data_IF_671048798591
#
_entry.id   IF_671048798591
#
_cell.length_a   1.000
_cell.length_b   1.000
_cell.length_c   1.000
_cell.angle_alpha   90.00
_cell.angle_beta   90.00
_cell.angle_gamma   90.00
#
_symmetry.space_group_name_H-M   'P 1'
#
loop_
_entity.id
_entity.type
_entity.pdbx_description
1 polymer ?
#
# COMPACT_ATOMS: atom_id res chain seq x y z
N UNK A 1 37.87 -0.82 -68.30
CA UNK A 1 37.09 -2.03 -68.20
C UNK A 1 37.20 -2.77 -66.93
N UNK A 2 36.57 -2.35 -65.43
CA UNK A 2 37.46 -2.56 -64.36
C UNK A 2 36.31 -2.09 -63.09
N UNK A 3 35.78 -3.05 -62.63
CA UNK A 3 35.85 -2.95 -60.84
C UNK A 3 34.24 -2.76 -60.26
N UNK A 4 33.35 -3.32 -59.99
CA UNK A 4 32.51 -3.49 -59.45
C UNK A 4 32.01 -2.44 -58.19
N UNK A 5 30.75 -2.53 -58.39
CA UNK A 5 29.81 -1.68 -56.83
C UNK A 5 30.07 -2.47 -55.83
N UNK A 6 30.07 -2.18 -54.61
CA UNK A 6 30.12 -3.01 -53.28
C UNK A 6 30.20 -1.92 -52.24
N UNK A 7 29.19 -2.33 -51.14
CA UNK A 7 28.51 -1.64 -49.79
C UNK A 7 28.20 -0.54 -49.80
N UNK A 8 26.87 -0.26 -50.13
CA UNK A 8 25.84 0.84 -49.08
C UNK A 8 24.73 0.19 -48.78
N UNK A 9 24.69 -1.46 -47.64
CA UNK A 9 23.87 -1.60 -47.09
C UNK A 9 24.11 -2.82 -46.11
N UNK A 10 24.36 -1.69 -44.49
CA UNK A 10 25.04 -1.97 -43.96
C UNK A 10 24.96 -1.52 -42.22
N UNK A 11 23.85 -1.00 -42.40
CA UNK A 11 23.80 0.79 -41.30
C UNK A 11 22.20 0.89 -41.15
N UNK A 12 21.22 -0.02 -41.60
CA UNK A 12 19.75 0.98 -41.37
C UNK A 12 18.78 -0.97 -40.30
N UNK A 13 19.89 -2.15 -39.76
CA UNK A 13 19.18 -2.88 -39.52
C UNK A 13 19.62 -3.13 -38.09
N UNK A 14 20.50 -2.13 -37.53
CA UNK A 14 21.13 -2.35 -36.49
C UNK A 14 19.81 -1.36 -34.92
N UNK A 15 20.00 -0.56 -35.65
CA UNK A 15 18.69 0.42 -35.26
C UNK A 15 17.26 0.11 -34.61
N UNK A 16 16.90 -0.95 -35.43
CA UNK A 16 15.40 -1.76 -35.89
C UNK A 16 15.33 -2.47 -34.44
N UNK A 17 16.77 -3.30 -34.50
CA UNK A 17 17.15 -5.08 -33.60
C UNK A 17 16.70 -3.80 -32.29
N UNK A 18 17.75 -2.67 -31.46
CA UNK A 18 17.41 -2.26 -30.46
C UNK A 18 16.52 -1.21 -30.05
N UNK A 19 15.23 -1.19 -30.73
CA UNK A 19 14.04 -0.68 -31.08
C UNK A 19 13.40 -1.53 -30.79
N UNK A 20 13.54 -2.34 -31.07
CA UNK A 20 12.57 -4.06 -30.23
C UNK A 20 12.79 -4.37 -28.98
N UNK A 21 14.08 -4.64 -28.45
CA UNK A 21 14.62 -4.71 -27.25
C UNK A 21 13.85 -3.83 -26.30
N UNK A 22 14.12 -2.60 -26.44
CA UNK A 22 13.25 -1.52 -25.49
C UNK A 22 11.79 -1.27 -25.89
N UNK A 23 11.18 -1.90 -26.71
CA UNK A 23 9.69 -2.01 -26.70
C UNK A 23 9.43 -3.07 -26.04
N UNK A 24 10.03 -4.43 -26.04
CA UNK A 24 9.93 -5.58 -25.36
C UNK A 24 10.26 -5.32 -23.66
N UNK A 25 11.28 -4.38 -23.39
CA UNK A 25 11.36 -3.91 -22.03
C UNK A 25 10.72 -3.01 -21.47
N UNK A 26 10.25 -2.17 -22.42
CA UNK A 26 8.96 -1.53 -21.63
C UNK A 26 7.51 -2.08 -21.71
N UNK A 27 7.50 -3.31 -22.63
CA UNK A 27 6.24 -3.98 -22.34
C UNK A 27 6.52 -4.81 -21.02
N UNK A 28 7.34 -5.34 -21.09
CA UNK A 28 7.26 -6.00 -19.54
C UNK A 28 7.09 -5.26 -18.27
N UNK A 29 7.38 -4.32 -18.21
CA UNK A 29 7.32 -3.82 -16.68
C UNK A 29 5.78 -2.94 -16.63
N UNK A 30 4.96 -2.96 -18.19
CA UNK A 30 3.64 -2.40 -18.14
C UNK A 30 2.58 -3.96 -18.10
N UNK A 31 3.37 -5.48 -17.70
CA UNK A 31 2.65 -6.43 -17.29
C UNK A 31 2.64 -6.61 -15.80
N UNK A 32 2.72 -5.07 -15.37
CA UNK A 32 2.17 -5.65 -13.67
C UNK A 32 1.05 -5.71 -13.11
N UNK A 33 0.77 -7.17 -12.57
CA UNK A 33 -0.60 -7.53 -12.44
C UNK A 33 -1.10 -6.67 -11.69
N UNK A 34 -1.60 -5.45 -12.62
CA UNK A 34 -2.76 -4.68 -11.92
C UNK A 34 -4.28 -4.96 -11.40
N UNK A 35 -3.81 -4.37 -10.07
CA UNK A 35 -4.98 -4.98 -8.95
C UNK A 35 -6.39 -4.16 -9.63
N UNK A 36 -7.50 -4.50 -9.54
CA UNK A 36 -8.76 -3.63 -9.24
C UNK A 36 -9.20 -4.12 -8.59
N UNK A 37 -10.04 -2.77 -8.33
CA UNK A 37 -11.05 -3.00 -6.94
C UNK A 37 -12.18 -2.23 -7.83
N UNK A 38 -13.48 -2.58 -7.15
CA UNK A 38 -15.12 -2.05 -6.96
C UNK A 38 -14.85 -0.99 -6.38
N UNK A 39 -15.22 0.68 -7.21
CA UNK A 39 -15.60 1.56 -6.30
C UNK A 39 -17.00 1.75 -6.92
N UNK A 40 -18.06 1.33 -6.54
CA UNK A 40 -19.38 1.76 -6.08
C UNK A 40 -19.83 1.68 -7.68
N UNK A 41 -19.73 0.27 -7.98
CA UNK A 41 -20.05 -0.45 -9.48
C UNK A 41 -19.00 -0.22 -10.27
N UNK A 42 -18.29 0.53 -9.88
CA UNK A 42 -16.96 1.11 -11.23
C UNK A 42 -15.49 0.19 -10.73
N UNK A 43 -15.31 -0.76 -11.40
CA UNK A 43 -13.56 -1.20 -11.47
C UNK A 43 -12.47 -0.17 -11.70
N UNK A 44 -11.77 -0.23 -11.10
CA UNK A 44 -10.34 0.82 -11.30
C UNK A 44 -9.18 0.40 -10.59
N UNK A 45 -7.99 0.54 -11.53
CA UNK A 45 -6.66 0.07 -10.90
C UNK A 45 -6.13 0.28 -10.40
N UNK A 46 -5.22 -0.33 -9.09
CA UNK A 46 -4.58 0.05 -8.29
C UNK A 46 -3.39 0.66 -8.72
N UNK A 47 -2.97 1.89 -8.76
CA UNK A 47 -1.37 2.21 -8.85
C UNK A 47 -0.18 2.35 -7.99
N UNK A 48 0.64 1.02 -8.18
CA UNK A 48 1.86 1.10 -7.62
C UNK A 48 2.16 -0.61 -7.92
N UNK A 49 2.63 -0.83 -6.97
CA UNK A 49 3.06 -2.77 -6.91
C UNK A 49 2.84 -3.30 -5.51
N UNK A 50 1.84 -3.97 -5.38
CA UNK A 50 1.72 -5.05 -4.37
C UNK A 50 2.95 -5.76 -3.49
N UNK A 51 3.76 -5.05 -2.06
CA UNK A 51 4.91 -6.12 -2.19
C UNK A 51 4.91 -7.15 -1.66
N UNK A 52 5.78 -8.24 -1.70
CA UNK A 52 5.66 -9.59 -1.57
C UNK A 52 5.25 -9.74 0.18
N UNK A 53 4.94 -11.03 0.41
CA UNK A 53 4.73 -11.61 1.49
C UNK A 53 6.14 -12.17 2.07
N UNK A 54 6.23 -12.11 3.45
CA UNK A 54 7.61 -12.72 3.71
C UNK A 54 8.96 -11.56 2.94
N UNK A 55 8.68 -10.48 2.64
CA UNK A 55 9.86 -9.91 2.32
C UNK A 55 9.63 -8.27 3.08
N UNK A 56 11.07 -7.93 3.09
CA UNK A 56 11.00 -6.46 3.85
C UNK A 56 10.35 -5.46 3.40
N UNK A 57 8.83 -4.98 4.38
CA UNK A 57 8.11 -4.35 3.66
C UNK A 57 8.73 -2.78 3.14
N UNK A 58 8.56 -2.40 2.07
CA UNK A 58 8.51 -1.05 1.15
C UNK A 58 8.30 0.25 2.69
N UNK A 59 9.45 1.01 2.45
CA UNK A 59 9.71 2.53 3.24
C UNK A 59 8.50 3.04 2.95
N UNK A 60 7.76 3.99 3.46
CA UNK A 60 7.21 4.75 3.47
C UNK A 60 7.09 6.46 4.68
N UNK A 61 7.02 6.85 4.41
CA UNK A 61 6.15 7.98 4.90
C UNK A 61 5.06 8.98 4.82
N UNK A 62 4.25 9.29 5.86
CA UNK A 62 2.93 9.44 5.94
C UNK A 62 3.12 10.80 7.14
N UNK A 63 2.02 11.82 7.06
CA UNK A 63 2.10 12.91 7.37
C UNK A 63 0.92 12.41 8.92
N UNK A 64 1.05 13.23 10.15
CA UNK A 64 0.26 13.34 11.37
C UNK A 64 -0.07 14.41 10.96
N UNK A 65 -1.02 14.95 11.88
CA UNK A 65 -2.33 16.17 11.88
C UNK A 65 -1.63 17.62 11.82
N UNK A 66 -0.14 17.54 12.36
CA UNK A 66 0.87 18.96 12.22
C UNK A 66 1.83 18.80 11.18
N UNK A 67 1.57 17.74 9.96
CA UNK A 67 2.19 18.26 8.89
C UNK A 67 3.50 17.23 8.98
N UNK A 68 3.99 16.73 10.07
CA UNK A 68 5.10 16.14 10.54
C UNK A 68 5.30 14.96 9.54
N UNK A 69 6.50 14.35 9.17
CA UNK A 69 6.77 13.14 8.13
C UNK A 69 7.00 12.20 9.22
N UNK A 70 5.95 11.19 9.24
CA UNK A 70 6.13 9.86 10.01
C UNK A 70 6.65 9.03 9.10
N UNK A 71 7.79 8.30 9.64
CA UNK A 71 8.39 7.20 8.47
C UNK A 71 7.87 5.71 9.00
N UNK A 72 7.87 4.84 8.42
CA UNK A 72 8.02 3.11 9.17
C UNK A 72 8.98 2.70 9.67
N UNK A 73 9.76 3.45 9.32
CA UNK A 73 11.36 3.11 10.59
C UNK A 73 11.15 3.86 11.84
N UNK A 74 10.41 4.96 12.47
CA UNK A 74 9.75 5.30 13.63
C UNK A 74 9.48 4.01 14.39
N UNK A 75 8.85 2.91 13.74
CA UNK A 75 7.71 2.00 14.35
C UNK A 75 8.87 0.24 14.74
N UNK A 76 10.47 0.95 14.32
CA UNK A 76 11.42 -0.43 14.44
C UNK A 76 11.25 -1.00 15.30
N UNK A 77 11.55 -2.00 15.79
CA UNK A 77 11.08 -3.25 16.38
C UNK A 77 9.88 -3.41 16.97
N UNK A 78 8.36 -3.12 16.85
CA UNK A 78 7.34 -3.47 17.21
C UNK A 78 7.20 -4.19 15.78
N UNK A 79 5.67 -4.43 16.58
CA UNK A 79 4.72 -5.02 15.06
C UNK A 79 3.61 -4.37 14.77
N UNK A 80 3.82 -3.64 13.59
CA UNK A 80 2.99 -2.23 12.77
C UNK A 80 2.22 -3.27 12.32
N UNK A 81 0.52 -3.04 12.35
CA UNK A 81 -0.45 -3.07 11.61
C UNK A 81 -0.92 -2.07 10.98
N UNK A 82 -1.12 -2.07 9.61
CA UNK A 82 -1.56 -1.15 8.69
C UNK A 82 -3.40 -1.50 8.59
N UNK A 83 -4.05 -0.33 8.69
CA UNK A 83 -5.40 -0.42 8.88
C UNK A 83 -5.48 0.64 7.51
N UNK A 84 -5.58 0.35 6.34
CA UNK A 84 -5.86 1.40 4.98
C UNK A 84 -7.26 1.27 4.96
N UNK A 85 -8.31 2.75 4.81
CA UNK A 85 -9.21 3.15 4.84
C UNK A 85 -9.46 3.73 3.16
N UNK A 86 -10.42 3.75 2.34
CA UNK A 86 -10.66 5.19 1.56
C UNK A 86 -10.72 6.32 2.08
N UNK A 87 -11.46 6.46 3.24
CA UNK A 87 -12.10 8.15 4.05
C UNK A 87 -12.27 7.70 5.27
N UNK A 88 -11.94 7.79 6.60
CA UNK A 88 -12.55 8.20 7.28
C UNK A 88 -13.43 9.26 7.83
N UNK A 89 -13.73 9.82 6.77
CA UNK A 89 -14.99 10.63 6.73
C UNK A 89 -16.14 9.92 6.77
N UNK A 90 -16.32 8.52 6.52
CA UNK A 90 -17.50 7.84 6.08
C UNK A 90 -17.98 6.94 7.28
N UNK A 91 -19.12 6.81 7.63
CA UNK A 91 -18.92 5.76 9.11
C UNK A 91 -18.65 4.40 8.90
N UNK A 92 -18.72 3.76 7.96
CA UNK A 92 -18.06 2.22 7.80
C UNK A 92 -16.41 2.61 7.67
N UNK A 93 -16.02 2.83 7.59
CA UNK A 93 -14.40 3.34 8.28
C UNK A 93 -13.98 3.67 9.28
N UNK A 94 -14.83 4.63 9.76
CA UNK A 94 -14.72 4.44 11.36
C UNK A 94 -14.86 3.65 11.84
N UNK A 95 -15.97 2.68 12.03
CA UNK A 95 -16.65 1.53 12.60
C UNK A 95 -15.41 0.81 12.56
N UNK A 96 -14.96 0.20 11.19
CA UNK A 96 -13.79 -0.47 10.77
C UNK A 96 -12.72 -0.14 11.52
N UNK A 97 -12.13 1.19 11.63
CA UNK A 97 -11.32 1.69 12.72
C UNK A 97 -11.24 0.94 14.20
N UNK A 98 -12.32 2.13 14.57
CA UNK A 98 -13.08 1.31 15.72
C UNK A 98 -12.73 -0.07 16.07
N UNK A 99 -13.41 -1.29 15.41
CA UNK A 99 -13.60 -2.51 15.72
C UNK A 99 -12.11 -3.35 15.92
N UNK A 100 -11.36 -2.94 14.70
CA UNK A 100 -9.95 -3.63 14.58
C UNK A 100 -9.32 -3.02 15.63
N UNK A 101 -9.37 -1.86 16.21
CA UNK A 101 -8.60 -1.06 17.52
C UNK A 101 -8.95 -1.89 18.71
N UNK A 102 -10.22 -2.13 18.59
CA UNK A 102 -10.41 -3.06 20.19
C UNK A 102 -9.61 -4.66 19.86
N UNK A 103 -10.06 -5.34 18.82
CA UNK A 103 -9.64 -6.79 18.78
C UNK A 103 -7.70 -6.66 18.78
N UNK A 104 -7.21 -5.49 18.26
CA UNK A 104 -5.69 -5.49 18.04
C UNK A 104 -5.61 -5.19 19.70
N UNK A 105 -6.02 -4.14 20.35
CA UNK A 105 -6.07 -4.18 22.19
C UNK A 105 -5.93 -5.06 22.77
N UNK A 106 -6.59 -6.18 22.25
CA UNK A 106 -6.03 -7.81 23.06
C UNK A 106 -4.77 -8.51 23.08
N UNK A 107 -4.06 -7.38 22.17
CA UNK A 107 -2.56 -8.51 22.27
C UNK A 107 -2.12 -7.26 22.92
N UNK A 108 -0.02 -7.77 23.38
CA UNK A 108 0.82 -6.90 23.78
C UNK A 108 1.26 -5.60 23.03
N UNK A 109 1.64 -4.65 24.21
CA UNK A 109 1.83 -3.01 23.81
C UNK A 109 3.34 -3.42 22.78
N UNK A 110 3.65 -4.43 22.56
CA UNK A 110 4.93 -4.22 21.21
C UNK A 110 3.92 -4.07 20.10
N UNK A 111 2.57 -3.95 19.71
CA UNK A 111 2.25 -4.04 18.37
C UNK A 111 1.83 -2.57 18.41
N UNK A 112 1.52 -1.88 17.30
CA UNK A 112 1.16 -0.30 16.53
C UNK A 112 0.07 -0.99 15.47
N UNK A 113 -0.63 0.26 15.77
CA UNK A 113 -2.17 0.12 14.81
C UNK A 113 -1.90 1.48 14.33
N UNK A 114 -1.89 1.48 12.68
CA UNK A 114 -1.52 2.93 12.05
C UNK A 114 -2.78 2.48 11.35
N UNK A 115 -3.53 3.78 11.03
CA UNK A 115 -4.70 3.79 10.52
C UNK A 115 -4.61 5.25 9.32
N UNK A 116 -4.34 4.44 8.37
CA UNK A 116 -4.13 5.41 7.39
C UNK A 116 -5.48 5.62 6.28
N UNK A 117 -5.30 6.85 5.61
CA UNK A 117 -6.17 7.23 4.65
C UNK A 117 -5.47 8.37 3.85
N UNK A 118 -6.22 8.62 2.63
CA UNK A 118 -5.84 10.19 1.76
C UNK A 118 -6.95 11.23 2.58
N UNK A 119 -7.57 11.31 3.58
CA UNK A 119 -7.76 12.62 3.77
C UNK A 119 -7.53 13.56 4.77
N UNK A 120 -7.19 14.97 4.21
CA UNK A 120 -6.20 15.59 4.71
C UNK A 120 -6.07 15.53 6.07
N UNK A 121 -4.76 15.97 6.65
CA UNK A 121 -4.42 16.03 7.78
C UNK A 121 -5.45 16.76 8.97
N UNK A 122 -5.82 17.82 8.48
CA UNK A 122 -7.19 18.57 9.22
C UNK A 122 -8.28 17.74 9.19
N UNK A 123 -9.18 17.09 8.59
CA UNK A 123 -10.15 16.20 7.79
C UNK A 123 -9.48 15.26 9.00
N UNK A 124 -8.66 14.44 9.04
CA UNK A 124 -8.69 13.25 10.54
C UNK A 124 -7.91 13.77 11.40
N UNK A 125 -7.71 14.68 11.74
CA UNK A 125 -7.52 15.72 13.13
C UNK A 125 -9.16 15.78 13.65
N UNK A 126 -9.73 16.85 12.60
CA UNK A 126 -11.01 16.57 12.94
C UNK A 126 -11.98 15.44 13.90
N UNK A 127 -11.40 14.23 13.23
CA UNK A 127 -12.12 12.79 13.44
C UNK A 127 -11.50 12.08 14.37
N UNK A 128 -10.52 12.40 14.90
CA UNK A 128 -9.49 11.63 16.28
C UNK A 128 -10.71 11.29 17.04
N UNK A 129 -11.48 12.09 17.96
CA UNK A 129 -12.36 11.65 18.68
C UNK A 129 -13.61 10.87 18.42
N UNK A 130 -13.80 10.85 17.09
CA UNK A 130 -14.85 10.08 16.46
C UNK A 130 -14.36 8.42 15.99
N UNK A 131 -13.36 8.52 16.23
CA UNK A 131 -12.59 6.95 15.49
C UNK A 131 -12.07 6.33 17.16
N UNK A 132 -12.39 7.10 17.84
CA UNK A 132 -11.91 6.58 19.54
C UNK A 132 -10.62 5.91 19.32
N UNK A 133 -9.86 7.01 18.75
CA UNK A 133 -7.94 6.32 18.47
C UNK A 133 -7.12 5.71 19.53
N UNK A 134 -7.40 5.72 20.71
CA UNK A 134 -6.84 5.74 21.59
C UNK A 134 -5.62 4.98 21.91
N UNK A 135 -5.63 3.91 20.70
CA UNK A 135 -4.82 2.91 20.16
C UNK A 135 -4.38 2.61 19.17
N UNK A 136 -4.68 3.75 18.31
CA UNK A 136 -4.05 4.04 16.65
C UNK A 136 -3.53 5.09 16.46
N UNK A 137 -2.55 5.25 15.94
CA UNK A 137 -2.04 6.26 15.19
C UNK A 137 -2.71 6.31 13.65
N UNK A 138 -3.27 7.96 13.42
CA UNK A 138 -4.32 7.82 12.30
C UNK A 138 -3.19 8.88 11.60
N UNK A 139 -2.73 8.12 10.45
CA UNK A 139 -2.09 9.33 9.65
C UNK A 139 -2.61 9.23 8.57
N UNK A 140 -2.11 10.47 7.39
CA UNK A 140 -2.70 10.84 6.05
C UNK A 140 -1.52 10.73 5.43
N UNK A 141 -1.79 10.11 4.40
CA UNK A 141 -1.12 9.46 3.00
C UNK A 141 -1.05 10.74 1.70
N UNK A 142 -2.47 11.98 1.76
CA UNK A 142 -2.61 13.13 0.95
C UNK A 142 -1.49 14.22 0.53
N UNK A 143 -0.57 14.35 1.52
CA UNK A 143 0.35 14.85 1.30
C UNK A 143 1.33 14.45 0.30
N UNK A 144 1.91 13.23 0.15
CA UNK A 144 3.00 12.80 -0.58
C UNK A 144 2.50 11.15 -1.17
N UNK A 145 0.95 10.69 -1.19
CA UNK A 145 0.82 9.29 -1.52
C UNK A 145 1.90 8.44 -1.43
N UNK A 146 3.12 8.18 -1.00
CA UNK A 146 4.13 7.94 -0.60
C UNK A 146 3.66 6.32 -0.31
N UNK A 147 2.93 6.25 0.93
CA UNK A 147 2.48 5.06 1.32
C UNK A 147 1.67 4.06 0.09
N UNK A 148 0.52 4.83 0.23
CA UNK A 148 0.02 4.28 -1.01
C UNK A 148 0.06 3.47 -2.55
N UNK A 149 1.56 4.62 -2.98
CA UNK A 149 2.34 4.43 -4.00
C UNK A 149 2.93 3.06 -3.89
N UNK A 150 3.98 3.18 -2.85
CA UNK A 150 4.58 2.02 -2.07
C UNK A 150 4.32 0.38 -2.18
N UNK A 151 2.60 0.84 -1.20
CA UNK A 151 2.11 -0.44 -1.46
C UNK A 151 1.15 -1.08 -2.37
N UNK A 152 1.08 0.07 -3.42
CA UNK A 152 0.48 -0.40 -4.48
C UNK A 152 -1.70 -0.23 -3.93
N UNK A 153 -1.75 0.41 -3.32
CA UNK A 153 -3.48 0.95 -2.72
C UNK A 153 -3.94 2.29 -3.51
N UNK A 154 -3.08 3.02 -3.94
CA UNK A 154 -3.83 4.30 -4.64
C UNK A 154 -5.06 4.10 -5.83
N UNK A 155 -6.00 4.30 -5.63
CA UNK A 155 -7.31 3.86 -6.79
C UNK A 155 -6.69 5.50 -7.68
N UNK A 156 -6.13 4.46 -8.87
CA UNK A 156 -6.50 5.59 -10.29
C UNK A 156 -7.50 6.30 -10.60
N UNK A 157 -7.20 7.64 -10.51
CA UNK A 157 -7.85 8.18 -10.92
C UNK A 157 -8.70 9.31 -9.95
N UNK A 158 -8.65 8.67 -8.01
CA UNK A 158 -8.94 9.10 -7.12
C UNK A 158 -8.07 9.81 -6.42
N UNK A 159 -8.56 10.35 -5.42
CA UNK A 159 -8.34 10.37 -3.96
C UNK A 159 -8.00 9.76 -2.39
N UNK A 160 -8.67 8.34 -3.18
CA UNK A 160 -8.55 7.78 -1.70
C UNK A 160 -7.94 6.05 -2.03
N UNK A 161 -7.79 5.70 -0.75
CA UNK A 161 -7.01 4.19 -0.63
C UNK A 161 -8.14 3.22 -0.73
N UNK A 162 -7.70 1.86 -1.69
CA UNK A 162 -8.00 0.60 -1.52
C UNK A 162 -8.20 0.57 -0.08
N UNK A 163 -9.05 -0.42 0.77
CA UNK A 163 -9.34 -0.52 1.99
C UNK A 163 -8.53 -2.04 2.09
N UNK A 164 -7.51 -2.03 3.14
CA UNK A 164 -6.68 -3.01 3.28
C UNK A 164 -6.37 -2.87 4.60
N UNK A 165 -5.68 -4.19 4.81
CA UNK A 165 -5.67 -5.02 6.08
C UNK A 165 -3.86 -5.08 5.93
N UNK A 166 -2.62 -4.53 6.39
CA UNK A 166 -1.21 -5.05 6.38
C UNK A 166 -0.51 -5.39 7.75
N UNK A 167 0.34 -6.74 7.98
CA UNK A 167 1.12 -6.84 9.16
C UNK A 167 2.54 -7.14 9.00
N UNK A 168 2.96 -5.96 9.29
CA UNK A 168 4.58 -6.20 9.33
C UNK A 168 4.86 -6.39 11.01
N UNK A 169 5.79 -7.48 11.10
CA UNK A 169 6.82 -7.80 11.82
C UNK A 169 8.12 -7.16 12.77
N UNK A 170 8.05 -7.61 13.87
CA UNK A 170 9.35 -6.65 14.24
C UNK A 170 10.50 -6.70 13.59
N UNK A 171 11.04 -7.49 12.69
CA UNK A 171 12.14 -7.52 11.92
C UNK A 171 11.85 -6.36 10.57
N UNK A 172 10.51 -6.24 10.81
CA UNK A 172 9.76 -5.36 9.36
C UNK A 172 9.77 -6.04 7.98
N UNK A 173 9.79 -7.20 8.08
CA UNK A 173 8.78 -7.94 6.97
C UNK A 173 7.37 -8.05 6.99
N UNK A 174 6.76 -7.85 5.83
CA UNK A 174 5.46 -7.82 5.47
C UNK A 174 5.03 -9.60 5.41
N UNK A 175 4.34 -9.69 6.29
CA UNK A 175 3.50 -11.29 6.90
C UNK A 175 2.14 -11.41 7.06
N UNK A 176 1.66 -10.47 6.71
CA UNK A 176 -0.21 -10.45 6.01
C UNK A 176 -0.51 -9.02 5.14
N UNK A 177 -1.15 -9.49 4.07
CA UNK A 177 -1.54 -8.51 3.42
C UNK A 177 -3.07 -9.12 2.98
N UNK A 178 -4.37 -8.28 3.00
CA UNK A 178 -5.30 -8.56 2.53
C UNK A 178 -6.25 -7.08 1.93
N UNK A 179 -6.27 -6.92 0.64
CA UNK A 179 -6.77 -6.24 -0.01
C UNK A 179 -7.81 -6.28 -0.62
N UNK A 180 -9.04 -5.40 -0.36
CA UNK A 180 -10.60 -5.46 -0.52
C UNK A 180 -10.82 -5.69 -1.94
N UNK A 181 -11.32 -6.20 -2.82
CA UNK A 181 -11.78 -6.25 -4.25
C UNK A 181 -12.90 -5.74 -4.17
N UNK A 182 -13.50 -4.66 -3.49
CA UNK A 182 -14.54 -3.63 -3.39
C UNK A 182 -14.06 -3.22 -1.90
N UNK A 183 -13.88 -1.12 -2.22
CA UNK A 183 -14.46 -0.52 -1.04
C UNK A 183 -14.94 -0.09 0.11
N UNK A 184 -16.17 -1.09 -0.64
CA UNK A 184 -17.59 -1.07 0.73
C UNK A 184 -17.57 -2.17 1.74
N UNK A 185 -16.80 -3.33 1.45
CA UNK A 185 -16.61 -4.23 2.09
C UNK A 185 -15.56 -4.24 3.50
N UNK A 186 -16.05 -4.45 4.13
CA UNK A 186 -14.87 -4.90 5.38
C UNK A 186 -13.64 -5.85 5.20
N UNK A 187 -12.78 -5.86 5.66
CA UNK A 187 -12.21 -6.90 5.86
C UNK A 187 -12.15 -7.72 6.48
N UNK A 188 -11.23 -8.94 6.38
CA UNK A 188 -11.89 -10.69 7.48
C UNK A 188 -10.66 -10.11 8.22
N UNK A 189 -11.06 -10.01 9.08
CA UNK A 189 -10.52 -9.30 10.52
C UNK A 189 -9.82 -10.42 11.24
N UNK A 190 -10.32 -12.33 11.09
CA UNK A 190 -9.85 -13.19 11.46
C UNK A 190 -8.27 -13.67 11.18
N UNK A 191 -8.45 -13.72 10.01
CA UNK A 191 -7.21 -13.79 9.27
C UNK A 191 -5.98 -12.84 9.38
N UNK A 192 -6.15 -11.74 9.24
CA UNK A 192 -5.15 -10.69 9.97
C UNK A 192 -4.42 -10.74 11.61
N UNK A 193 -5.64 -11.12 12.48
CA UNK A 193 -5.53 -11.78 13.92
C UNK A 193 -4.61 -13.08 13.98
N UNK A 194 -4.79 -13.59 13.06
CA UNK A 194 -4.32 -15.01 13.11
C UNK A 194 -3.12 -15.36 12.57
N UNK A 195 -2.68 -14.54 11.56
CA UNK A 195 -1.24 -13.78 11.24
C UNK A 195 -0.60 -13.44 12.41
N UNK A 196 -1.00 -11.97 13.07
CA UNK A 196 -0.37 -11.61 13.86
C UNK A 196 -0.45 -12.50 15.29
N UNK A 197 -1.47 -12.94 15.59
CA UNK A 197 -1.25 -14.56 16.84
C UNK A 197 0.23 -15.40 16.51
N UNK A 198 0.42 -15.77 14.81
CA UNK A 198 1.43 -16.73 15.04
C UNK A 198 2.62 -16.03 14.39
N UNK A 199 2.83 -14.67 14.16
CA UNK A 199 4.44 -13.65 14.43
C UNK A 199 4.77 -13.37 16.09
N UNK A 200 3.45 -12.98 16.85
CA UNK A 200 3.96 -13.22 18.36
C UNK A 200 4.17 -14.24 19.05
N UNK A 201 3.98 -15.03 18.45
CA UNK A 201 3.96 -16.80 19.31
C UNK A 201 5.86 -17.41 19.52
N UNK A 202 6.29 -16.85 18.83
CA UNK A 202 7.58 -16.82 18.68
C UNK A 202 8.62 -15.94 19.65
N UNK A 203 7.87 -15.34 20.56
CA UNK A 203 9.02 -14.81 21.60
C UNK A 203 8.22 -15.30 23.23
N UNK A 204 7.58 -16.51 22.96
CA UNK A 204 7.44 -17.26 23.96
C UNK A 204 8.50 -18.88 24.26
#
# INVERSE_FOLDING_TARGET
>A
MAVTESKKISFQLTSLILAILSCSIQSKELENSSVWVDVLGQELPLVGVLPKLNELAPSFIASDFEFNSIDLTDFRGRTVVVNSVPSLSTGQCKLQTRRFNDEISQFSDDIIMLTISADSPFTQNSMCDSVDAHNTVLLSDSVWHDFSKNYGLLIEGTDILARAILVINKKGNLEYRQVMANVNKEPDYADALIALKRINREDF
#
